data_IF_013730194650
#
_entry.id   IF_013730194650
#
_cell.length_a   1.000
_cell.length_b   1.000
_cell.length_c   1.000
_cell.angle_alpha   90.00
_cell.angle_beta   90.00
_cell.angle_gamma   90.00
#
_symmetry.space_group_name_H-M   'P 1'
#
loop_
_entity.id
_entity.type
_entity.pdbx_description
1 polymer ?
#
# COMPACT_ATOMS: atom_id res chain seq x y z
N UNK A 1 11.62 -11.98 25.31
CA UNK A 1 12.61 -10.60 24.91
C UNK A 1 12.02 -10.31 23.40
N UNK A 2 11.88 -8.99 23.12
CA UNK A 2 11.36 -8.36 22.62
C UNK A 2 12.10 -7.25 21.95
N UNK A 3 13.54 -7.54 21.27
CA UNK A 3 13.97 -6.55 20.84
C UNK A 3 13.93 -6.45 19.46
N UNK A 4 13.60 -6.00 18.37
CA UNK A 4 13.13 -6.12 17.37
C UNK A 4 14.66 -5.78 16.73
N UNK A 5 14.82 -6.58 15.93
CA UNK A 5 16.72 -5.98 15.32
C UNK A 5 16.72 -5.06 14.27
N UNK A 6 17.83 -4.24 14.28
CA UNK A 6 17.75 -2.63 13.17
C UNK A 6 17.33 -3.80 11.97
N UNK A 7 16.55 -3.29 11.41
CA UNK A 7 15.72 -3.56 9.64
C UNK A 7 15.91 -2.41 9.27
N UNK A 8 16.27 -2.37 7.85
CA UNK A 8 16.62 -1.71 6.64
C UNK A 8 15.18 -2.67 5.69
N UNK A 9 14.42 -1.96 5.30
CA UNK A 9 13.25 -2.68 4.22
C UNK A 9 12.73 -1.68 3.46
N UNK A 10 13.03 -2.15 1.81
CA UNK A 10 13.21 -0.89 0.58
C UNK A 10 11.39 -0.78 0.19
N UNK A 11 10.80 0.62 0.24
CA UNK A 11 9.77 0.30 -0.21
C UNK A 11 9.47 0.62 -1.52
N UNK A 12 8.99 -0.03 -2.21
CA UNK A 12 9.00 0.09 -3.96
C UNK A 12 7.56 0.26 -4.61
N UNK A 13 7.18 0.93 -5.31
CA UNK A 13 5.98 0.76 -6.13
C UNK A 13 5.12 -0.55 -5.50
N UNK A 14 3.73 -0.36 -5.44
CA UNK A 14 3.04 -1.53 -4.70
C UNK A 14 2.65 -2.61 -5.98
N UNK A 15 2.78 -2.94 -6.58
CA UNK A 15 2.35 -4.25 -7.51
C UNK A 15 1.26 -5.12 -7.02
N UNK A 16 1.24 -4.68 -5.77
CA UNK A 16 -0.07 -5.83 -5.28
C UNK A 16 -1.42 -4.64 -5.46
N UNK A 17 -0.80 -3.61 -5.30
CA UNK A 17 -1.88 -2.35 -5.63
C UNK A 17 -1.95 -1.83 -7.25
N UNK A 18 -1.51 -2.28 -7.51
CA UNK A 18 -1.30 -2.33 -9.52
C UNK A 18 -2.41 -3.79 -9.89
N UNK A 19 -1.74 -4.82 -9.23
CA UNK A 19 -2.75 -5.85 -10.08
C UNK A 19 -4.76 -5.60 -9.05
N UNK A 20 -4.67 -5.37 -8.19
CA UNK A 20 -6.05 -4.72 -7.22
C UNK A 20 -6.96 -4.09 -8.87
N UNK A 21 -5.60 -2.77 -9.40
CA UNK A 21 -6.49 -1.75 -9.83
C UNK A 21 -6.52 -2.33 -11.11
N UNK A 22 -6.20 -3.11 -11.68
CA UNK A 22 -5.82 -4.46 -12.94
C UNK A 22 -7.18 -5.18 -12.78
N UNK A 23 -7.51 -5.57 -11.66
CA UNK A 23 -8.94 -6.46 -11.32
C UNK A 23 -10.14 -5.68 -11.07
N UNK A 24 -9.87 -4.76 -10.41
CA UNK A 24 -11.54 -3.88 -10.62
C UNK A 24 -11.39 -3.21 -11.71
N UNK A 25 -10.42 -3.06 -12.82
CA UNK A 25 -10.58 -2.25 -13.83
C UNK A 25 -11.26 -3.55 -14.65
N UNK A 26 -10.96 -5.07 -14.81
CA UNK A 26 -11.45 -5.65 -15.80
C UNK A 26 -13.03 -6.00 -15.29
N UNK A 27 -13.11 -6.13 -14.13
CA UNK A 27 -14.50 -6.27 -13.33
C UNK A 27 -15.20 -5.03 -13.59
N UNK A 28 -15.12 -3.73 -13.70
CA UNK A 28 -15.98 -2.90 -14.28
C UNK A 28 -16.24 -3.03 -15.75
N UNK A 29 -15.56 -3.39 -16.81
CA UNK A 29 -15.57 -3.52 -18.02
C UNK A 29 -16.62 -4.79 -18.18
N UNK A 30 -15.96 -6.00 -17.19
CA UNK A 30 -16.98 -6.91 -17.47
C UNK A 30 -18.31 -6.88 -17.33
N UNK A 31 -18.76 -5.62 -16.10
CA UNK A 31 -19.89 -5.33 -15.76
C UNK A 31 -20.56 -4.63 -16.78
N UNK A 32 -19.83 -4.00 -17.10
CA UNK A 32 -20.53 -3.02 -18.74
C UNK A 32 -20.39 -3.94 -20.01
N UNK A 33 -19.76 -4.86 -19.92
CA UNK A 33 -20.18 -5.59 -21.27
C UNK A 33 -21.34 -6.84 -21.03
N UNK A 34 -21.31 -7.20 -19.45
CA UNK A 34 -22.69 -8.09 -19.00
C UNK A 34 -23.81 -7.20 -19.63
N UNK A 35 -23.88 -6.16 -19.14
CA UNK A 35 -25.20 -4.75 -19.21
C UNK A 35 -25.19 -4.62 -20.98
N UNK A 36 -23.55 -4.78 -21.59
CA UNK A 36 -24.63 -4.62 -23.03
C UNK A 36 -24.49 -5.83 -23.56
N UNK A 37 -24.52 -6.96 -23.10
CA UNK A 37 -24.98 -8.30 -23.62
C UNK A 37 -26.53 -8.43 -23.17
N UNK A 38 -27.27 -8.35 -22.10
CA UNK A 38 -28.77 -8.72 -21.76
C UNK A 38 -29.83 -7.77 -22.62
N UNK A 39 -30.40 -8.46 -23.25
CA UNK A 39 -31.80 -8.27 -24.07
C UNK A 39 -32.62 -7.57 -22.84
N UNK A 40 -32.46 -6.23 -22.89
CA UNK A 40 -33.25 -4.95 -22.06
C UNK A 40 -33.66 -3.98 -23.24
N UNK A 41 -34.50 -3.92 -24.06
CA UNK A 41 -35.12 -3.23 -25.28
C UNK A 41 -35.25 -2.31 -24.90
N UNK A 42 -35.42 -1.98 -24.28
CA UNK A 42 -36.41 -0.25 -23.35
C UNK A 42 -35.79 0.70 -23.20
N UNK A 43 -34.46 0.59 -22.45
CA UNK A 43 -33.30 1.59 -22.02
C UNK A 43 -32.32 1.62 -22.28
N UNK A 44 -31.92 0.96 -23.64
CA UNK A 44 -30.06 0.83 -23.79
C UNK A 44 -30.53 2.48 -24.58
N UNK A 45 -30.15 3.97 -23.76
CA UNK A 45 -29.70 4.81 -24.49
C UNK A 45 -27.87 4.41 -25.32
N UNK A 46 -27.74 5.05 -26.07
CA UNK A 46 -26.37 5.30 -26.55
C UNK A 46 -25.51 6.24 -25.99
N UNK A 47 -26.08 7.13 -24.96
CA UNK A 47 -25.42 7.98 -24.36
C UNK A 47 -25.09 7.33 -22.59
N UNK A 48 -25.54 6.52 -22.50
CA UNK A 48 -25.45 5.54 -20.67
C UNK A 48 -24.64 4.21 -21.16
N UNK A 49 -24.37 3.80 -22.33
CA UNK A 49 -22.95 3.20 -22.89
C UNK A 49 -21.82 3.82 -22.91
N UNK A 50 -21.67 5.02 -23.74
CA UNK A 50 -20.81 6.18 -23.33
C UNK A 50 -20.22 6.51 -22.46
N UNK A 51 -20.97 6.93 -21.32
CA UNK A 51 -20.76 7.16 -19.97
C UNK A 51 -20.04 6.25 -19.19
N UNK A 52 -20.56 5.10 -19.61
CA UNK A 52 -19.87 3.66 -18.75
C UNK A 52 -18.48 3.49 -19.46
N UNK A 53 -18.06 3.83 -19.99
CA UNK A 53 -16.70 4.01 -20.74
C UNK A 53 -16.05 5.17 -20.49
N UNK A 54 -16.24 6.22 -20.47
CA UNK A 54 -15.56 7.43 -19.84
C UNK A 54 -15.52 6.96 -18.31
N UNK A 55 -16.28 7.14 -18.02
CA UNK A 55 -16.26 6.51 -16.05
C UNK A 55 -15.20 6.04 -16.33
N UNK A 56 -14.92 4.70 -17.03
CA UNK A 56 -13.95 3.17 -16.80
C UNK A 56 -12.52 3.87 -17.31
N UNK A 57 -12.42 4.70 -18.49
CA UNK A 57 -11.15 5.73 -18.54
C UNK A 57 -10.77 6.39 -17.61
N UNK A 58 -11.21 7.27 -17.41
CA UNK A 58 -11.49 8.40 -16.36
C UNK A 58 -10.78 7.99 -15.17
N UNK A 59 -11.74 6.60 -14.65
CA UNK A 59 -11.28 6.04 -13.29
C UNK A 59 -9.37 5.23 -13.71
N UNK A 60 -9.44 4.52 -14.77
CA UNK A 60 -8.36 4.14 -15.07
C UNK A 60 -7.32 5.10 -15.15
N UNK A 61 -7.47 6.14 -15.59
CA UNK A 61 -6.41 6.97 -15.55
C UNK A 61 -6.17 7.59 -14.20
N UNK A 62 -6.94 8.30 -13.62
CA UNK A 62 -6.80 8.05 -12.10
C UNK A 62 -6.26 7.34 -11.28
N UNK A 63 -6.83 6.11 -11.38
CA UNK A 63 -5.90 4.90 -10.29
C UNK A 63 -4.26 4.56 -10.86
N UNK A 64 -4.19 5.08 -12.45
CA UNK A 64 -2.30 5.26 -12.58
C UNK A 64 -1.97 6.37 -12.12
N UNK A 65 -2.27 7.41 -12.15
CA UNK A 65 -1.51 8.49 -11.53
C UNK A 65 -1.91 8.23 -9.95
N UNK A 66 -2.73 7.69 -9.14
CA UNK A 66 -2.66 7.16 -7.98
C UNK A 66 -1.61 5.98 -7.88
N UNK A 67 -1.29 4.87 -8.39
CA UNK A 67 -0.12 4.12 -8.15
C UNK A 67 1.19 4.87 -8.94
N UNK A 68 1.56 5.82 -9.62
CA UNK A 68 2.38 6.88 -10.08
C UNK A 68 3.09 7.35 -8.58
N UNK A 69 1.82 8.36 -8.21
CA UNK A 69 2.32 8.79 -6.86
C UNK A 69 2.46 7.82 -5.53
N UNK A 70 2.66 7.20 -5.81
CA UNK A 70 2.48 5.71 -4.68
C UNK A 70 3.88 6.24 -3.95
N UNK A 71 3.87 6.06 -2.64
CA UNK A 71 5.13 6.70 -2.09
C UNK A 71 6.37 5.49 -2.18
N UNK A 72 7.32 5.64 -2.83
CA UNK A 72 8.81 4.85 -2.71
C UNK A 72 9.93 5.89 -1.93
N UNK A 73 10.71 4.55 -1.51
CA UNK A 73 11.43 4.91 -0.41
C UNK A 73 12.62 3.49 0.37
N UNK A 74 12.64 3.72 1.41
CA UNK A 74 13.36 3.23 2.61
C UNK A 74 12.61 3.26 4.02
N UNK A 75 11.82 1.71 4.49
CA UNK A 75 12.14 2.34 5.89
C UNK A 75 12.76 1.28 6.80
N UNK A 76 13.44 2.08 7.64
CA UNK A 76 14.27 1.80 8.61
C UNK A 76 13.60 2.02 10.20
N UNK A 77 14.13 0.63 10.77
CA UNK A 77 13.80 0.65 12.39
C UNK A 77 15.75 0.51 12.75
N UNK A 78 15.37 1.56 13.60
CA UNK A 78 17.04 1.22 14.12
C UNK A 78 16.96 1.50 16.20
N UNK A 79 17.26 0.33 16.46
CA UNK A 79 17.46 -0.16 17.88
C UNK A 79 18.16 1.12 18.63
N UNK A 80 17.70 1.95 19.82
CA UNK A 80 17.98 2.82 20.41
C UNK A 80 18.40 1.96 22.14
N UNK A 81 19.77 1.05 21.84
CA UNK A 81 19.98 0.00 22.75
C UNK A 81 19.03 0.35 24.43
N UNK A 82 18.75 -1.16 24.47
CA UNK A 82 18.01 -1.18 25.81
C UNK A 82 18.26 -0.34 26.91
N UNK A 83 17.17 0.86 27.11
CA UNK A 83 16.90 1.25 28.54
C UNK A 83 15.12 0.85 29.38
N UNK A 84 15.33 0.84 30.46
CA UNK A 84 14.61 0.13 31.59
C UNK A 84 13.23 0.11 31.03
N UNK A 85 12.68 0.91 30.05
CA UNK A 85 11.28 0.79 29.94
C UNK A 85 10.31 -0.43 28.69
N UNK A 86 11.10 -0.91 27.70
CA UNK A 86 10.79 -1.95 27.38
C UNK A 86 10.78 -0.75 25.45
N UNK A 87 11.96 -1.37 24.82
CA UNK A 87 11.46 -1.18 22.91
C UNK A 87 11.43 -0.13 23.14
N UNK A 88 12.64 0.94 22.77
CA UNK A 88 13.03 2.32 22.48
C UNK A 88 13.31 2.03 21.16
N UNK A 89 12.82 1.93 20.54
CA UNK A 89 13.66 1.98 18.74
C UNK A 89 12.52 3.04 18.15
N UNK A 90 13.22 3.20 16.83
CA UNK A 90 12.82 4.40 16.26
C UNK A 90 12.82 4.42 14.81
N UNK A 91 11.53 4.65 14.34
CA UNK A 91 11.24 4.51 12.51
C UNK A 91 11.92 5.68 11.83
N UNK A 92 12.22 5.38 11.19
CA UNK A 92 13.43 6.39 9.99
C UNK A 92 12.82 6.12 8.82
N UNK A 93 12.11 6.90 8.38
CA UNK A 93 11.40 7.11 6.19
C UNK A 93 12.32 7.59 5.61
N UNK A 94 13.45 6.84 4.48
CA UNK A 94 14.27 7.67 4.01
C UNK A 94 13.48 7.61 2.63
N UNK A 95 12.70 8.65 2.07
CA UNK A 95 11.77 9.42 0.67
C UNK A 95 12.62 9.73 -0.28
N UNK A 96 12.51 10.26 -1.21
CA UNK A 96 13.00 11.08 -2.09
C UNK A 96 14.21 12.34 -1.64
N UNK A 97 13.97 12.64 -0.13
CA UNK A 97 14.67 13.80 0.57
C UNK A 97 15.88 13.24 0.98
N UNK A 98 17.08 14.41 0.87
CA UNK A 98 18.62 13.77 0.69
C UNK A 98 18.64 13.06 2.57
N UNK A 99 18.05 13.36 3.89
CA UNK A 99 17.88 13.25 4.50
C UNK A 99 16.68 12.18 5.13
N UNK A 100 17.09 11.46 6.28
CA UNK A 100 16.14 10.28 6.65
C UNK A 100 15.27 11.11 7.51
N UNK A 101 14.03 11.01 7.37
CA UNK A 101 13.11 11.57 8.29
C UNK A 101 12.66 10.61 9.34
N UNK A 102 12.56 11.22 10.63
CA UNK A 102 12.50 10.35 11.94
C UNK A 102 10.54 10.39 12.14
N UNK A 103 10.23 9.67 12.26
CA UNK A 103 8.53 9.39 12.10
C UNK A 103 7.98 9.86 13.29
N UNK A 104 7.17 10.62 13.41
CA UNK A 104 6.97 11.06 14.76
C UNK A 104 5.75 10.30 15.59
N UNK A 105 5.15 9.29 14.98
CA UNK A 105 4.72 7.74 15.19
C UNK A 105 4.99 6.88 14.66
N UNK A 106 4.98 5.67 15.38
CA UNK A 106 5.03 4.15 15.12
C UNK A 106 4.60 4.14 13.68
N UNK A 107 4.66 3.77 12.48
CA UNK A 107 3.80 2.67 11.44
C UNK A 107 2.93 2.54 11.81
N UNK A 108 2.08 1.84 12.10
CA UNK A 108 1.19 1.30 12.22
C UNK A 108 0.16 0.30 11.44
N UNK A 109 0.30 -0.79 11.48
CA UNK A 109 -0.11 -1.90 11.12
C UNK A 109 -1.80 -1.99 10.53
N UNK A 110 -2.11 -1.99 9.45
CA UNK A 110 -3.58 -1.68 9.44
C UNK A 110 -4.27 -3.13 8.58
N UNK A 111 -3.38 -3.67 7.70
CA UNK A 111 -4.33 -5.05 7.08
C UNK A 111 -2.28 -5.94 7.26
N UNK A 112 -2.49 -6.90 7.06
CA UNK A 112 -1.46 -8.30 6.95
C UNK A 112 -1.97 -9.35 6.22
N UNK A 113 -1.50 -9.65 4.87
CA UNK A 113 -1.38 -10.36 4.30
C UNK A 113 -0.45 -11.45 3.90
N UNK A 114 0.47 -11.09 5.04
CA UNK A 114 1.67 -12.11 5.11
C UNK A 114 3.05 -11.80 4.11
N UNK A 115 2.23 -11.09 2.89
CA UNK A 115 3.73 -10.66 2.19
C UNK A 115 3.83 -9.43 1.78
N UNK A 116 2.32 -9.29 2.07
CA UNK A 116 2.06 -7.69 1.82
C UNK A 116 1.16 -6.96 2.96
N UNK A 117 1.94 -5.85 3.03
CA UNK A 117 0.87 -5.49 4.71
C UNK A 117 0.73 -4.00 3.96
N UNK A 118 -0.27 -3.38 4.63
CA UNK A 118 -1.09 -2.34 4.86
C UNK A 118 -0.64 -1.15 6.01
N UNK A 119 0.37 -0.30 5.72
CA UNK A 119 0.66 0.24 6.94
C UNK A 119 0.33 1.77 6.74
N UNK A 120 0.11 2.60 8.04
CA UNK A 120 0.13 4.27 7.90
C UNK A 120 1.08 4.45 8.65
N UNK A 121 1.68 5.75 8.09
CA UNK A 121 2.32 6.18 8.15
C UNK A 121 2.63 7.33 8.06
N UNK A 122 2.53 8.85 9.16
CA UNK A 122 2.67 9.96 9.31
C UNK A 122 1.01 9.99 8.71
N UNK A 123 0.36 9.11 8.81
CA UNK A 123 -1.12 10.05 8.20
C UNK A 123 -1.25 8.98 6.71
N UNK A 124 -0.06 8.77 5.75
CA UNK A 124 -0.33 8.13 4.38
C UNK A 124 -0.55 6.75 4.36
N UNK A 125 -1.09 6.09 3.43
CA UNK A 125 -1.19 4.47 3.61
C UNK A 125 -0.22 4.14 2.79
N UNK A 126 0.59 3.21 2.92
CA UNK A 126 1.56 2.81 2.08
C UNK A 126 1.67 1.07 2.39
N UNK A 127 1.36 0.52 0.82
CA UNK A 127 1.88 -0.91 0.83
C UNK A 127 3.18 -1.22 0.89
N UNK A 128 3.61 -2.57 1.64
CA UNK A 128 4.37 -2.52 1.85
C UNK A 128 4.69 -3.98 1.08
N UNK A 129 5.73 -4.79 0.90
CA UNK A 129 5.80 -5.98 0.06
C UNK A 129 6.93 -6.80 0.33
N UNK A 130 6.96 -7.48 0.33
CA UNK A 130 7.62 -8.76 0.75
C UNK A 130 8.89 -9.19 -0.14
N UNK A 131 8.66 -8.69 -1.44
CA UNK A 131 9.22 -9.06 -2.59
C UNK A 131 10.47 -7.96 -2.86
N UNK A 132 10.49 -6.82 -2.18
CA UNK A 132 11.36 -5.49 -2.39
C UNK A 132 12.62 -6.54 -0.89
N UNK A 133 12.64 -6.97 -0.03
CA UNK A 133 13.47 -7.14 0.84
C UNK A 133 13.20 -8.36 1.66
N UNK A 134 12.94 -9.34 1.00
CA UNK A 134 12.41 -10.91 1.23
C UNK A 134 13.36 -11.22 1.90
N UNK A 135 14.68 -11.19 2.46
CA UNK A 135 15.36 -11.27 3.65
C UNK A 135 15.50 -10.66 4.97
N UNK A 136 14.70 -9.46 4.60
CA UNK A 136 14.46 -8.63 6.19
C UNK A 136 13.17 -8.32 6.23
N UNK A 137 12.37 -9.12 5.62
CA UNK A 137 11.01 -9.08 5.61
C UNK A 137 10.30 -9.48 6.97
N UNK A 138 10.23 -10.76 7.29
CA UNK A 138 9.72 -11.54 8.54
C UNK A 138 10.18 -10.24 9.97
N UNK A 139 11.58 -9.65 10.01
CA UNK A 139 12.16 -8.48 10.66
C UNK A 139 11.46 -7.47 11.23
N UNK A 140 11.16 -7.28 9.65
CA UNK A 140 10.38 -5.93 9.71
C UNK A 140 8.81 -6.08 9.87
N UNK A 141 7.86 -7.03 10.10
CA UNK A 141 6.70 -7.36 9.92
C UNK A 141 6.83 -7.83 11.67
N UNK A 142 8.10 -8.32 12.15
CA UNK A 142 7.79 -8.55 13.98
C UNK A 142 8.36 -7.40 14.49
N UNK A 143 8.53 -6.37 13.68
CA UNK A 143 9.32 -4.92 14.48
C UNK A 143 7.93 -4.11 14.39
N UNK A 144 7.14 -4.31 13.13
CA UNK A 144 5.53 -3.34 13.21
C UNK A 144 5.22 -3.87 14.18
N UNK A 145 4.32 -5.23 14.24
CA UNK A 145 3.88 -5.98 15.10
C UNK A 145 4.12 -5.71 16.82
N UNK A 146 5.35 -5.54 16.98
CA UNK A 146 6.01 -4.89 18.18
C UNK A 146 6.09 -3.43 18.39
N UNK A 147 5.63 -2.49 17.56
CA UNK A 147 5.60 -1.22 17.98
C UNK A 147 3.94 -0.45 17.49
N UNK A 148 3.09 -1.81 17.32
CA UNK A 148 1.77 -1.75 17.14
C UNK A 148 1.04 -1.09 18.35
N UNK A 149 0.27 0.05 18.78
CA UNK A 149 -0.28 0.22 20.38
C UNK A 149 -1.37 -0.85 20.68
N UNK A 150 -1.28 -0.87 21.55
CA UNK A 150 -2.34 -1.98 22.22
C UNK A 150 -3.68 -1.05 22.28
#
# INVERSE_FOLDING_TARGET
>A
MRNAPSVIHPVGRSFFLGLLLVCLALAAVAVVAVWALTPVEAQRGQPALVAALVACVLWGAWASVCWWRSPEGRLEWRDRGSYADGIEGSWFWHGAAPQPRLLHRAPELVLDLQRVVLVRLDGRWIWLEARYGAASWWDLRRALLASAPV
#
